data_IF_762109002153
#
_entry.id   IF_762109002153
#
_cell.length_a   1.000
_cell.length_b   1.000
_cell.length_c   1.000
_cell.angle_alpha   90.00
_cell.angle_beta   90.00
_cell.angle_gamma   90.00
#
_symmetry.space_group_name_H-M   'P 1'
#
loop_
_entity.id
_entity.type
_entity.pdbx_description
1 polymer ?
#
# COMPACT_ATOMS: atom_id res chain seq x y z
N UNK A 1 -11.53 -15.59 3.60
CA UNK A 1 -11.51 -14.20 2.98
C UNK A 1 -9.99 -14.12 2.12
N UNK A 2 -10.23 -14.05 0.78
CA UNK A 2 -9.49 -13.82 -0.28
C UNK A 2 -8.47 -12.98 -0.30
N UNK A 3 -6.85 -13.30 0.03
CA UNK A 3 -6.06 -12.10 -0.12
C UNK A 3 -6.28 -11.31 -1.20
N UNK A 4 -6.61 -9.96 -1.55
CA UNK A 4 -6.23 -9.01 -2.22
C UNK A 4 -5.14 -7.98 -2.05
N UNK A 5 -4.61 -8.31 -3.25
CA UNK A 5 -3.64 -7.13 -3.26
C UNK A 5 -3.83 -6.24 -4.28
N UNK A 6 -4.56 -5.15 -3.85
CA UNK A 6 -5.39 -4.03 -4.55
C UNK A 6 -4.07 -3.44 -5.36
N UNK A 7 -4.57 -3.41 -7.01
CA UNK A 7 -3.55 -2.68 -7.39
C UNK A 7 -4.50 -1.50 -7.88
N UNK A 8 -3.97 -0.76 -7.22
CA UNK A 8 -4.76 1.00 -7.04
C UNK A 8 -3.94 1.95 -7.75
N UNK A 9 -4.54 2.47 -8.50
CA UNK A 9 -4.09 3.70 -9.81
C UNK A 9 -4.40 4.99 -8.37
N UNK A 10 -3.59 5.69 -8.88
CA UNK A 10 -3.45 7.09 -7.86
C UNK A 10 -3.86 8.02 -8.86
N UNK A 11 -5.36 8.60 -8.88
CA UNK A 11 -5.36 10.03 -9.52
C UNK A 11 -5.00 11.48 -8.86
N UNK A 12 -4.35 12.10 -9.31
CA UNK A 12 -4.09 13.31 -9.28
C UNK A 12 -4.96 14.80 -9.87
N UNK A 13 -5.78 15.18 -9.52
CA UNK A 13 -7.02 15.95 -10.62
C UNK A 13 -6.42 17.29 -10.22
N UNK A 14 -5.40 17.67 -11.30
CA UNK A 14 -4.75 19.10 -11.32
C UNK A 14 -5.89 19.98 -12.22
N UNK A 15 -6.68 20.05 -12.56
CA UNK A 15 -7.50 20.34 -13.60
C UNK A 15 -8.53 20.78 -13.22
N UNK A 16 -8.85 20.67 -11.56
CA UNK A 16 -10.60 21.37 -11.41
C UNK A 16 -10.38 22.75 -11.09
N UNK A 17 -9.15 23.29 -11.49
CA UNK A 17 -8.88 24.99 -11.72
C UNK A 17 -9.55 25.39 -12.99
N UNK A 18 -10.98 25.51 -13.16
CA UNK A 18 -11.28 26.30 -13.66
C UNK A 18 -12.84 27.48 -13.57
N UNK A 19 -12.12 28.54 -12.77
CA UNK A 19 -13.00 29.51 -13.32
C UNK A 19 -11.60 30.64 -13.69
N UNK A 20 -11.59 31.00 -14.74
CA UNK A 20 -10.29 32.01 -15.18
C UNK A 20 -10.59 33.39 -13.92
N UNK A 21 -9.86 33.46 -13.23
CA UNK A 21 -9.89 34.84 -12.69
C UNK A 21 -10.36 36.40 -13.41
N UNK A 22 -10.30 36.13 -14.53
CA UNK A 22 -10.89 37.46 -15.59
C UNK A 22 -12.21 37.30 -16.11
N UNK A 23 -13.01 36.08 -15.91
CA UNK A 23 -14.16 35.78 -16.63
C UNK A 23 -15.42 36.28 -15.80
N UNK A 24 -16.59 37.12 -15.52
CA UNK A 24 -17.04 37.66 -15.10
C UNK A 24 -17.60 36.57 -14.57
N UNK A 25 -18.62 36.76 -13.23
CA UNK A 25 -19.02 35.62 -12.25
C UNK A 25 -20.43 35.23 -13.05
N UNK A 26 -20.29 34.47 -13.96
CA UNK A 26 -21.70 33.74 -14.10
C UNK A 26 -21.85 32.81 -13.34
N UNK A 27 -23.02 32.90 -13.07
CA UNK A 27 -23.50 31.87 -12.14
C UNK A 27 -23.09 30.16 -12.27
N UNK A 28 -23.00 29.86 -11.36
CA UNK A 28 -23.14 28.08 -10.68
C UNK A 28 -23.89 27.64 -12.11
N UNK A 29 -22.72 27.03 -12.78
CA UNK A 29 -22.87 25.99 -13.98
C UNK A 29 -23.40 24.81 -13.31
N UNK A 30 -24.70 24.28 -13.48
CA UNK A 30 -25.30 23.32 -13.12
C UNK A 30 -24.17 21.95 -13.22
N UNK A 31 -23.78 21.01 -12.21
CA UNK A 31 -22.83 19.56 -12.49
C UNK A 31 -22.59 19.24 -14.10
N UNK A 32 -22.07 19.30 -14.82
CA UNK A 32 -21.81 18.64 -16.09
C UNK A 32 -21.27 17.12 -15.72
N UNK A 33 -22.31 16.78 -15.60
CA UNK A 33 -22.40 14.96 -14.91
C UNK A 33 -22.33 14.62 -16.52
N UNK A 34 -22.36 15.17 -17.78
CA UNK A 34 -21.97 14.43 -18.80
C UNK A 34 -20.41 14.39 -19.09
N UNK A 35 -19.38 15.34 -18.37
CA UNK A 35 -18.05 15.35 -18.68
C UNK A 35 -18.12 14.05 -17.40
N UNK A 36 -18.31 14.74 -16.23
CA UNK A 36 -17.90 13.67 -15.44
C UNK A 36 -18.24 12.35 -15.70
N UNK A 37 -19.30 11.84 -16.01
CA UNK A 37 -19.27 10.85 -16.63
C UNK A 37 -18.50 9.70 -17.57
N UNK A 38 -18.43 10.44 -18.70
CA UNK A 38 -17.03 10.61 -19.47
C UNK A 38 -15.83 10.38 -18.71
N UNK A 39 -15.76 11.07 -18.21
CA UNK A 39 -14.47 11.03 -17.15
C UNK A 39 -14.41 9.60 -16.22
N UNK A 40 -15.34 9.20 -16.01
CA UNK A 40 -15.41 8.04 -14.83
C UNK A 40 -15.20 7.07 -15.85
N UNK A 41 -16.19 6.51 -16.78
CA UNK A 41 -16.33 5.48 -17.96
C UNK A 41 -14.32 5.34 -18.74
N UNK A 42 -13.49 6.16 -18.52
CA UNK A 42 -12.15 5.98 -18.63
C UNK A 42 -11.48 5.59 -18.14
N UNK A 43 -12.09 5.97 -16.26
CA UNK A 43 -10.74 5.59 -15.16
C UNK A 43 -11.41 3.95 -15.13
N UNK A 44 -12.80 3.88 -15.81
CA UNK A 44 -12.77 2.20 -15.13
C UNK A 44 -12.32 1.39 -16.50
N UNK A 45 -12.55 1.94 -17.76
CA UNK A 45 -11.52 1.28 -18.58
C UNK A 45 -10.12 1.07 -18.71
N UNK A 46 -9.60 1.92 -18.28
CA UNK A 46 -8.31 2.29 -17.45
C UNK A 46 -8.13 0.68 -16.66
N UNK A 47 -8.50 1.06 -15.92
CA UNK A 47 -8.47 0.11 -14.82
C UNK A 47 -8.80 -1.38 -15.01
N UNK A 48 -9.76 -1.65 -16.45
CA UNK A 48 -10.73 -3.15 -16.63
C UNK A 48 -9.62 -3.48 -17.77
N UNK A 49 -8.93 -2.45 -18.61
CA UNK A 49 -8.06 -3.04 -19.28
C UNK A 49 -6.67 -3.40 -19.26
N UNK A 50 -6.04 -2.88 -18.04
CA UNK A 50 -5.02 -3.29 -17.07
C UNK A 50 -5.08 -4.03 -15.80
N UNK A 51 -6.26 -4.76 -15.87
CA UNK A 51 -6.54 -5.97 -14.57
C UNK A 51 -6.01 -4.72 -13.18
N UNK A 52 -6.41 -3.69 -13.12
CA UNK A 52 -6.50 -2.93 -11.81
C UNK A 52 -7.39 -2.91 -10.94
N UNK A 53 -7.16 -3.00 -9.85
CA UNK A 53 -8.19 -3.80 -8.76
C UNK A 53 -8.71 -2.09 -8.02
N UNK A 54 -8.84 -0.83 -8.53
CA UNK A 54 -9.36 0.53 -8.35
C UNK A 54 -8.44 1.21 -8.07
N UNK A 55 -8.97 2.64 -7.81
CA UNK A 55 -8.23 3.79 -7.63
C UNK A 55 -8.34 4.35 -5.93
N UNK A 56 -7.22 5.01 -6.06
CA UNK A 56 -6.89 5.87 -4.72
C UNK A 56 -6.85 7.74 -5.37
N UNK A 57 -7.94 8.14 -4.97
CA UNK A 57 -8.48 9.63 -5.17
C UNK A 57 -7.54 10.00 -4.16
N UNK A 58 -6.13 10.62 -4.56
CA UNK A 58 -5.80 11.91 -4.16
C UNK A 58 -5.65 13.60 -4.60
N UNK A 59 -6.48 14.10 -4.44
CA UNK A 59 -7.00 15.69 -4.29
C UNK A 59 -5.83 16.60 -3.57
N UNK A 60 -4.84 17.23 -4.05
CA UNK A 60 -3.94 18.17 -3.81
C UNK A 60 -4.30 19.42 -4.07
N UNK A 61 -5.51 20.27 -4.21
CA UNK A 61 -5.54 21.00 -4.37
C UNK A 61 -7.19 21.81 -3.59
N UNK A 62 -7.10 22.89 -3.86
CA UNK A 62 -8.56 23.28 -3.23
C UNK A 62 -9.70 23.15 -4.68
N UNK A 63 -11.17 22.99 -3.83
CA UNK A 63 -11.86 23.03 -4.98
C UNK A 63 -13.21 24.18 -4.56
N UNK A 64 -13.42 24.59 -5.67
CA UNK A 64 -14.52 25.38 -5.34
C UNK A 64 -15.54 25.06 -4.61
N UNK A 65 -16.19 25.97 -3.71
CA UNK A 65 -17.59 25.42 -2.96
C UNK A 65 -18.56 24.88 -3.83
N UNK A 66 -19.07 25.56 -4.68
CA UNK A 66 -20.18 24.80 -5.57
C UNK A 66 -19.96 23.60 -6.61
N UNK A 67 -18.41 23.56 -6.89
CA UNK A 67 -17.67 22.09 -7.85
C UNK A 67 -17.73 20.73 -6.52
N UNK A 68 -18.32 21.47 -4.95
CA UNK A 68 -17.84 19.75 -4.16
C UNK A 68 -19.13 18.65 -4.47
N UNK A 69 -20.46 19.85 -5.04
CA UNK A 69 -21.77 18.09 -5.51
C UNK A 69 -20.95 17.67 -6.35
N UNK A 70 -20.49 18.11 -7.60
CA UNK A 70 -19.56 17.22 -8.55
C UNK A 70 -18.49 16.41 -8.59
N UNK A 71 -17.75 16.96 -7.16
CA UNK A 71 -16.56 15.87 -6.87
C UNK A 71 -17.47 14.75 -6.11
N UNK A 72 -18.52 14.81 -5.35
CA UNK A 72 -18.91 13.99 -4.63
C UNK A 72 -19.94 12.42 -5.38
N UNK A 73 -20.18 13.38 -6.66
CA UNK A 73 -21.18 12.63 -7.73
C UNK A 73 -20.00 11.72 -7.89
N UNK A 74 -18.52 12.62 -8.83
CA UNK A 74 -17.52 11.95 -9.04
C UNK A 74 -17.30 11.17 -8.32
N UNK A 75 -16.92 10.99 -7.28
CA UNK A 75 -16.20 9.36 -6.19
C UNK A 75 -17.57 8.56 -6.28
N UNK A 76 -19.15 8.84 -5.80
CA UNK A 76 -19.72 7.85 -5.95
C UNK A 76 -20.16 7.07 -7.07
N UNK A 77 -19.82 7.54 -8.76
CA UNK A 77 -20.36 7.09 -10.21
C UNK A 77 -19.21 6.34 -10.31
N UNK A 78 -17.51 6.52 -9.72
CA UNK A 78 -16.61 6.09 -10.07
C UNK A 78 -16.64 4.61 -9.09
N UNK A 79 -17.12 4.67 -7.77
CA UNK A 79 -16.91 3.33 -7.12
C UNK A 79 -18.32 2.59 -7.67
N UNK A 80 -19.60 3.02 -7.99
CA UNK A 80 -20.19 2.44 -8.55
C UNK A 80 -20.09 1.67 -10.02
N UNK A 81 -19.64 2.34 -10.64
CA UNK A 81 -19.11 2.00 -12.11
C UNK A 81 -17.96 0.68 -12.38
N UNK A 82 -16.63 1.21 -11.23
CA UNK A 82 -15.78 0.21 -10.51
C UNK A 82 -16.12 -1.04 -10.35
N UNK A 83 -17.34 -0.96 -9.37
CA UNK A 83 -18.12 -2.15 -8.84
C UNK A 83 -18.74 -3.17 -9.16
N UNK A 84 -19.57 -2.19 -10.76
CA UNK A 84 -20.37 -2.93 -11.80
C UNK A 84 -19.10 -3.83 -12.47
N UNK A 85 -18.15 -3.11 -13.24
CA UNK A 85 -17.15 -4.13 -14.57
C UNK A 85 -16.21 -4.69 -13.93
N UNK A 86 -15.23 -4.61 -12.50
CA UNK A 86 -14.80 -5.45 -11.50
C UNK A 86 -15.25 -5.82 -10.22
N UNK A 87 -15.97 -6.59 -10.13
CA UNK A 87 -16.45 -7.25 -8.70
C UNK A 87 -15.45 -7.03 -7.74
N UNK A 88 -15.20 -6.94 -6.44
CA UNK A 88 -14.45 -6.16 -5.74
C UNK A 88 -13.82 -5.51 -5.96
N UNK A 89 -13.77 -4.73 -6.76
CA UNK A 89 -12.56 -3.18 -6.82
C UNK A 89 -12.74 -2.19 -5.56
N UNK A 90 -11.73 -1.73 -5.66
CA UNK A 90 -12.06 -0.39 -4.28
C UNK A 90 -11.72 1.04 -4.93
N UNK A 91 -12.33 1.54 -4.50
CA UNK A 91 -11.98 3.29 -4.26
C UNK A 91 -11.74 3.80 -3.31
N UNK A 92 -10.89 4.20 -3.40
CA UNK A 92 -10.30 5.04 -1.76
C UNK A 92 -9.76 6.36 -1.51
N UNK A 93 -10.89 7.23 -1.24
CA UNK A 93 -10.57 8.44 -0.67
C UNK A 93 -9.15 9.26 0.30
N UNK A 94 -8.72 9.87 -0.08
CA UNK A 94 -7.41 10.21 0.23
C UNK A 94 -7.94 11.55 1.00
N UNK A 95 -8.01 12.06 2.60
CA UNK A 95 -8.23 13.10 3.69
C UNK A 95 -7.17 14.24 3.01
N UNK A 96 -8.32 14.69 2.28
CA UNK A 96 -7.18 15.97 1.65
C UNK A 96 -8.45 17.10 1.57
N UNK A 97 -9.25 17.01 0.62
CA UNK A 97 -10.38 17.92 0.41
C UNK A 97 -11.68 18.40 1.43
N UNK A 98 -11.95 19.19 1.83
CA UNK A 98 -13.12 19.44 2.72
C UNK A 98 -14.40 19.20 2.07
N UNK A 99 -15.40 19.28 2.89
CA UNK A 99 -17.01 19.47 2.59
C UNK A 99 -17.35 21.10 2.01
N UNK A 100 -16.05 22.35 2.64
CA UNK A 100 -16.17 23.31 1.62
C UNK A 100 -15.25 23.42 0.34
N UNK A 101 -14.49 22.58 -0.06
CA UNK A 101 -13.48 22.25 -1.12
C UNK A 101 -12.38 23.48 -0.36
N UNK A 102 -11.89 23.39 0.77
CA UNK A 102 -10.77 23.35 1.31
C UNK A 102 -9.73 22.41 1.36
N UNK A 103 -8.14 22.31 0.94
CA UNK A 103 -7.23 21.69 1.16
C UNK A 103 -6.63 21.63 2.51
N UNK A 104 -7.35 20.93 3.20
CA UNK A 104 -7.25 20.89 4.59
C UNK A 104 -7.03 19.25 5.02
N UNK A 105 -6.44 18.35 5.67
CA UNK A 105 -5.96 17.14 6.07
C UNK A 105 -6.47 17.36 7.41
N UNK A 106 -7.64 16.49 7.74
CA UNK A 106 -8.23 16.35 9.19
C UNK A 106 -7.28 15.59 10.23
N UNK A 107 -6.52 14.46 9.42
CA UNK A 107 -6.11 13.49 10.06
C UNK A 107 -7.30 12.76 10.76
N UNK A 108 -8.34 12.53 10.51
CA UNK A 108 -9.48 12.31 11.14
C UNK A 108 -10.29 11.55 10.44
N UNK A 109 -11.28 10.82 10.36
CA UNK A 109 -12.48 10.63 9.87
C UNK A 109 -13.65 11.56 10.35
N UNK A 110 -13.97 13.27 10.12
CA UNK A 110 -15.23 13.66 10.74
C UNK A 110 -16.03 14.66 9.83
N UNK A 111 -17.17 15.37 10.22
CA UNK A 111 -17.96 16.25 9.21
C UNK A 111 -17.69 16.64 8.39
N UNK A 112 -15.95 17.29 8.04
CA UNK A 112 -15.39 17.94 7.12
C UNK A 112 -15.06 16.81 5.90
N UNK A 113 -15.18 15.91 5.82
CA UNK A 113 -14.80 14.86 4.88
C UNK A 113 -15.42 13.46 4.64
N UNK A 114 -16.53 13.23 5.91
CA UNK A 114 -17.57 12.33 5.98
C UNK A 114 -18.28 11.62 4.32
N UNK A 115 -18.22 13.22 4.07
CA UNK A 115 -19.13 13.07 2.48
C UNK A 115 -18.68 12.71 1.42
N UNK A 116 -17.12 12.02 1.25
CA UNK A 116 -16.79 11.66 0.44
C UNK A 116 -16.80 10.23 0.90
N UNK A 117 -16.12 10.10 2.09
CA UNK A 117 -16.04 8.46 2.87
C UNK A 117 -17.56 7.69 2.58
N UNK A 118 -18.38 8.23 2.49
CA UNK A 118 -19.64 7.92 2.48
C UNK A 118 -19.76 7.15 0.84
N UNK A 119 -19.48 7.77 -0.25
CA UNK A 119 -19.58 7.46 -1.36
C UNK A 119 -18.61 6.21 -2.07
N UNK A 120 -17.53 6.08 -1.42
CA UNK A 120 -16.40 5.83 -1.43
C UNK A 120 -16.16 4.45 -0.22
N UNK A 121 -15.33 3.07 -0.72
CA UNK A 121 -15.07 2.39 -0.50
C UNK A 121 -14.34 2.59 1.45
N UNK A 122 -13.55 3.61 1.01
CA UNK A 122 -12.55 3.28 2.03
C UNK A 122 -11.99 4.85 2.22
N UNK A 123 -11.26 5.30 3.64
CA UNK A 123 -10.82 6.73 3.67
C UNK A 123 -9.14 5.97 3.96
N UNK A 124 -8.26 6.84 3.16
CA UNK A 124 -7.04 6.73 3.95
C UNK A 124 -7.13 8.52 4.64
N UNK A 125 -6.54 8.44 5.82
CA UNK A 125 -6.10 9.33 6.82
C UNK A 125 -4.89 10.44 6.29
N UNK A 126 -4.71 11.16 6.57
CA UNK A 126 -3.43 11.65 6.86
C UNK A 126 -2.57 11.46 7.99
N UNK A 127 -1.16 11.78 7.82
CA UNK A 127 -0.32 11.11 8.66
C UNK A 127 -0.12 11.93 9.98
N UNK A 128 -0.87 12.76 10.35
CA UNK A 128 -0.12 13.68 11.51
C UNK A 128 -1.62 13.97 12.05
N UNK A 129 -1.60 12.66 12.85
CA UNK A 129 -2.73 12.19 13.84
C UNK A 129 -2.70 12.40 15.05
N UNK A 130 -3.44 12.66 16.28
CA UNK A 130 -3.21 12.31 17.77
C UNK A 130 -4.39 10.96 18.08
N UNK A 131 -3.71 10.15 19.63
CA UNK A 131 -4.67 9.48 20.14
C UNK A 131 -6.21 9.84 19.79
N UNK A 132 -7.03 10.87 20.26
CA UNK A 132 -8.06 11.84 20.15
C UNK A 132 -8.79 11.33 18.68
N UNK A 133 -7.90 11.87 18.15
CA UNK A 133 -8.24 11.46 16.26
C UNK A 133 -8.72 10.05 15.83
N UNK A 134 -7.74 9.18 16.80
CA UNK A 134 -7.92 7.93 16.18
C UNK A 134 -9.45 7.33 17.32
N UNK A 135 -9.40 8.03 18.10
CA UNK A 135 -11.04 7.50 18.44
C UNK A 135 -12.04 8.32 17.72
N UNK A 136 -11.83 9.88 17.71
CA UNK A 136 -12.78 10.23 16.54
C UNK A 136 -13.50 9.83 15.77
N UNK A 137 -11.94 8.91 14.83
CA UNK A 137 -12.30 8.50 13.51
C UNK A 137 -12.63 7.04 13.56
N UNK A 138 -12.59 6.53 14.59
CA UNK A 138 -13.15 4.86 15.66
C UNK A 138 -14.42 5.30 15.66
N UNK A 139 -14.97 6.26 16.08
CA UNK A 139 -16.72 6.65 16.54
C UNK A 139 -17.51 7.17 14.87
N UNK A 140 -16.99 7.83 14.83
CA UNK A 140 -17.24 8.36 13.29
C UNK A 140 -17.47 7.33 11.75
N UNK A 141 -16.59 6.66 11.84
CA UNK A 141 -16.91 5.39 11.09
C UNK A 141 -18.17 4.46 11.07
N UNK A 142 -18.69 4.24 12.60
CA UNK A 142 -19.83 3.56 12.75
C UNK A 142 -19.69 1.62 12.90
N UNK A 143 -19.91 1.34 11.68
CA UNK A 143 -20.13 0.02 11.49
C UNK A 143 -18.25 -0.25 10.00
N UNK A 144 -18.33 0.67 10.11
CA UNK A 144 -16.80 0.59 8.65
C UNK A 144 -15.49 0.88 9.26
N UNK A 145 -15.32 0.29 10.46
CA UNK A 145 -14.36 0.82 11.28
C UNK A 145 -12.86 0.70 10.43
N UNK A 146 -12.70 -0.92 9.41
CA UNK A 146 -12.04 -1.28 8.81
C UNK A 146 -11.52 -0.55 7.60
N UNK A 147 -12.69 0.54 7.21
CA UNK A 147 -12.61 1.44 5.85
C UNK A 147 -11.84 1.90 6.30
N UNK A 148 -11.26 2.67 7.57
CA UNK A 148 -10.65 3.85 8.38
C UNK A 148 -8.97 3.21 7.78
N UNK A 149 -8.74 3.93 6.83
CA UNK A 149 -6.80 3.36 6.71
C UNK A 149 -6.48 4.54 7.49
N UNK A 150 -5.49 4.72 8.85
CA UNK A 150 -4.74 5.20 9.22
C UNK A 150 -3.67 5.45 9.11
N UNK A 151 -3.18 6.82 8.31
CA UNK A 151 -1.66 6.88 7.19
C UNK A 151 -0.93 7.15 8.40
N UNK A 152 0.42 6.50 8.02
CA UNK A 152 1.36 6.34 8.33
C UNK A 152 2.66 6.53 7.94
N UNK A 153 3.23 7.70 7.44
CA UNK A 153 4.64 8.11 6.74
C UNK A 153 5.76 7.35 7.60
N UNK A 154 6.45 6.69 6.58
CA UNK A 154 6.87 5.97 6.90
C UNK A 154 8.98 6.58 7.44
N UNK A 155 8.52 7.77 6.16
CA UNK A 155 9.73 8.76 6.85
C UNK A 155 9.54 9.68 8.27
N UNK A 156 8.55 9.79 8.08
CA UNK A 156 8.16 10.09 9.75
C UNK A 156 7.91 11.62 9.86
N UNK A 157 7.56 12.35 8.97
CA UNK A 157 7.10 13.45 9.03
C UNK A 157 6.18 13.99 9.63
N UNK A 158 6.21 14.45 10.89
CA UNK A 158 4.71 14.79 11.62
C UNK A 158 4.19 13.64 12.49
N UNK A 159 4.65 12.44 12.46
CA UNK A 159 4.07 11.25 12.98
C UNK A 159 4.83 10.66 13.93
N UNK A 160 4.12 10.34 15.02
CA UNK A 160 3.81 9.82 16.32
C UNK A 160 5.47 8.16 16.30
N UNK A 161 6.46 8.58 16.97
CA UNK A 161 7.01 7.56 16.78
C UNK A 161 8.55 7.94 15.65
N UNK A 162 8.47 8.70 14.64
CA UNK A 162 9.05 9.69 14.20
C UNK A 162 9.61 8.62 12.66
N UNK A 163 8.80 7.78 12.07
CA UNK A 163 8.93 6.78 10.85
C UNK A 163 10.37 5.85 11.20
N UNK A 164 10.89 5.33 10.07
CA UNK A 164 11.31 4.17 9.55
C UNK A 164 11.13 2.94 11.03
N UNK A 165 12.27 2.50 11.71
CA UNK A 165 12.31 1.14 12.28
C UNK A 165 11.21 1.51 13.51
N UNK A 166 11.21 2.92 13.77
CA UNK A 166 10.21 3.05 14.79
C UNK A 166 8.53 3.11 14.10
N UNK A 167 8.15 3.05 13.21
CA UNK A 167 7.39 3.24 12.19
C UNK A 167 5.66 1.86 13.00
N UNK A 168 6.55 0.82 13.54
CA UNK A 168 5.74 -0.29 14.40
C UNK A 168 5.07 0.84 15.96
N UNK A 169 5.38 1.85 16.80
CA UNK A 169 4.94 2.84 17.52
C UNK A 169 3.61 2.94 16.94
N UNK A 170 3.19 3.66 15.48
CA UNK A 170 2.25 4.37 14.95
C UNK A 170 1.38 3.27 15.10
N UNK A 171 1.78 2.02 14.32
CA UNK A 171 1.18 1.12 13.98
C UNK A 171 0.35 0.13 15.21
N UNK A 172 1.13 -0.08 15.98
CA UNK A 172 0.42 -0.09 17.40
C UNK A 172 -0.93 0.86 18.12
N UNK A 173 -0.85 1.54 17.84
CA UNK A 173 -1.73 2.75 18.19
C UNK A 173 -2.83 2.99 17.18
N UNK A 174 -2.88 2.73 15.95
CA UNK A 174 -3.80 2.74 15.33
C UNK A 174 -4.43 1.20 14.97
N UNK A 175 -3.92 -0.03 15.55
CA UNK A 175 -4.27 -0.79 16.29
C UNK A 175 -5.07 -1.65 17.45
N UNK A 176 -4.67 -0.44 18.70
CA UNK A 176 -5.30 -0.07 19.67
C UNK A 176 -6.99 0.86 19.23
N UNK A 177 -7.00 1.44 18.86
CA UNK A 177 -8.15 1.80 18.32
C UNK A 177 -8.97 1.02 17.18
N UNK A 178 -8.46 0.11 16.57
CA UNK A 178 -9.12 -1.15 15.62
C UNK A 178 -9.62 -0.50 14.51
N UNK A 179 -8.62 0.52 14.04
CA UNK A 179 -8.74 0.70 12.70
C UNK A 179 -7.68 0.31 11.49
N UNK A 180 -7.92 0.46 10.70
CA UNK A 180 -6.90 -0.23 9.48
C UNK A 180 -5.82 0.83 9.11
N UNK A 181 -4.58 0.34 8.60
CA UNK A 181 -3.56 1.07 8.80
C UNK A 181 -3.19 1.31 6.96
N UNK A 182 -2.68 2.01 6.47
CA UNK A 182 -2.00 2.48 5.16
C UNK A 182 -0.39 3.29 5.73
N UNK A 183 0.45 2.19 5.10
CA UNK A 183 1.62 2.96 4.92
C UNK A 183 2.06 3.52 3.73
N UNK A 184 2.72 5.02 4.21
CA UNK A 184 3.14 6.08 2.96
C UNK A 184 4.38 5.86 2.88
N UNK A 185 4.69 5.22 1.90
CA UNK A 185 6.36 5.46 1.37
C UNK A 185 6.80 4.76 2.02
N UNK A 186 6.95 2.87 2.54
CA UNK A 186 7.69 2.29 2.85
C UNK A 186 8.89 1.82 1.65
N UNK A 187 9.37 2.44 0.78
CA UNK A 187 10.39 2.60 -0.01
C UNK A 187 11.64 3.15 0.85
N UNK A 188 11.84 3.75 1.92
CA UNK A 188 12.36 4.38 3.03
C UNK A 188 13.34 3.44 3.02
N UNK A 189 13.22 2.34 3.28
CA UNK A 189 13.69 1.11 4.00
C UNK A 189 15.01 1.34 2.70
N UNK A 190 14.58 1.24 1.37
CA UNK A 190 15.70 1.11 -0.15
C UNK A 190 16.45 2.75 -0.08
N UNK A 191 15.62 3.72 0.31
CA UNK A 191 16.41 4.87 0.11
C UNK A 191 16.90 5.53 0.84
N UNK A 192 17.07 5.72 2.21
CA UNK A 192 18.00 5.48 3.34
C UNK A 192 18.74 4.64 3.71
N UNK A 193 18.75 3.56 3.75
CA UNK A 193 19.66 2.72 4.22
C UNK A 193 21.10 2.25 2.67
N UNK A 194 20.44 3.06 1.92
CA UNK A 194 21.58 3.02 0.82
C UNK A 194 21.11 2.05 -0.21
N UNK A 195 21.21 2.70 -1.30
CA UNK A 195 20.99 1.75 -2.62
C UNK A 195 22.24 0.75 -3.38
N UNK A 196 23.62 1.37 -3.02
CA UNK A 196 24.87 0.95 -3.21
C UNK A 196 25.08 -0.55 -2.70
N UNK A 197 24.35 -1.04 -1.91
CA UNK A 197 24.64 -2.59 -1.16
C UNK A 197 23.25 -3.06 -1.18
N UNK A 198 22.54 -3.14 -2.08
CA UNK A 198 21.09 -3.91 -2.27
C UNK A 198 21.01 -5.22 -1.61
N UNK A 199 22.30 -5.67 -1.67
CA UNK A 199 22.49 -7.00 -0.80
C UNK A 199 22.26 -6.71 0.26
N UNK A 200 22.81 -6.06 1.37
CA UNK A 200 22.66 -5.74 2.64
C UNK A 200 21.93 -5.30 2.91
N UNK A 201 20.59 -4.35 2.01
CA UNK A 201 19.69 -3.88 2.37
C UNK A 201 18.20 -4.83 2.15
N UNK A 202 18.71 -6.17 2.22
CA UNK A 202 17.42 -7.76 2.41
C UNK A 202 17.52 -7.53 3.91
N UNK A 203 18.69 -7.84 5.24
CA UNK A 203 18.63 -7.17 6.40
C UNK A 203 17.71 -6.08 6.75
N UNK A 204 17.47 -5.00 6.18
CA UNK A 204 16.77 -4.15 6.28
C UNK A 204 15.77 -4.03 6.63
N UNK A 205 15.12 -4.78 5.37
CA UNK A 205 13.82 -5.13 4.64
C UNK A 205 13.37 -5.58 5.31
N UNK A 206 13.99 -6.67 5.95
CA UNK A 206 13.59 -7.69 6.69
C UNK A 206 13.39 -7.12 8.51
N UNK A 207 14.26 -6.66 8.85
CA UNK A 207 14.35 -5.84 10.06
C UNK A 207 12.82 -5.14 10.23
N UNK A 208 12.65 -4.07 8.98
CA UNK A 208 11.45 -3.40 8.81
C UNK A 208 10.18 -4.19 9.37
N UNK A 209 9.92 -4.41 8.26
CA UNK A 209 8.72 -5.77 8.17
C UNK A 209 8.55 -6.83 9.58
N UNK A 210 9.95 -7.37 10.20
CA UNK A 210 10.31 -8.05 11.13
C UNK A 210 9.54 -7.22 12.49
N UNK A 211 9.65 -5.60 12.91
CA UNK A 211 9.14 -4.56 13.86
C UNK A 211 7.58 -5.02 13.79
N UNK A 212 7.22 -4.75 12.35
CA UNK A 212 5.84 -4.46 11.40
C UNK A 212 4.91 -5.36 12.08
N UNK A 213 5.62 -6.64 12.21
CA UNK A 213 4.99 -7.90 11.86
C UNK A 213 3.83 -8.20 13.03
N UNK A 214 3.93 -7.71 13.94
CA UNK A 214 3.26 -8.22 15.48
C UNK A 214 1.70 -7.49 15.07
N UNK A 215 1.53 -6.04 13.99
CA UNK A 215 0.57 -5.60 13.76
C UNK A 215 -0.29 -5.69 12.60
N UNK A 216 0.75 -6.80 11.52
CA UNK A 216 0.02 -6.82 10.32
C UNK A 216 -0.19 -8.39 10.35
N UNK A 217 -1.22 -8.71 10.45
CA UNK A 217 -1.82 -10.28 9.71
C UNK A 217 -1.30 -10.53 9.16
N UNK A 218 -1.05 -11.87 8.63
CA UNK A 218 -0.12 -12.49 7.52
C UNK A 218 -1.60 -13.03 6.97
N UNK A 219 -1.17 -12.90 5.25
CA UNK A 219 -2.41 -14.04 4.80
C UNK A 219 -1.36 -14.54 3.54
N UNK A 220 -1.63 -16.10 3.98
CA UNK A 220 -1.08 -17.51 3.13
C UNK A 220 -1.68 -17.40 1.97
N UNK A 221 -0.98 -17.66 0.74
CA UNK A 221 -1.96 -18.19 -0.54
C UNK A 221 -2.31 -19.87 -0.41
N UNK A 222 -3.29 -20.26 -0.35
CA UNK A 222 -3.80 -21.64 0.52
C UNK A 222 -4.49 -22.49 -0.94
N UNK A 223 -4.39 -21.74 -2.66
CA UNK A 223 -4.52 -22.31 -3.63
C UNK A 223 -3.09 -23.27 -3.94
N UNK A 224 -3.61 -24.66 -4.84
CA UNK A 224 -2.89 -25.40 -5.32
C UNK A 224 -3.38 -25.64 -6.79
N UNK A 225 -2.05 -25.95 -7.47
CA UNK A 225 -0.56 -26.03 -6.73
C UNK A 225 -0.03 -24.95 -6.33
N UNK A 226 1.17 -24.96 -5.60
CA UNK A 226 1.74 -23.81 -5.09
C UNK A 226 3.42 -24.58 -5.34
N UNK A 227 3.68 -23.59 -6.18
CA UNK A 227 4.94 -23.59 -6.51
C UNK A 227 6.24 -22.40 -6.61
N UNK A 228 7.06 -22.69 -6.20
CA UNK A 228 7.78 -21.26 -6.44
C UNK A 228 9.68 -21.96 -6.37
N UNK A 229 10.55 -21.29 -6.65
CA UNK A 229 12.06 -21.49 -6.74
C UNK A 229 12.64 -20.17 -5.87
N UNK A 230 11.53 -19.41 -5.17
CA UNK A 230 12.03 -18.29 -4.32
C UNK A 230 12.29 -17.20 -5.34
N UNK A 231 12.41 -17.03 -6.54
CA UNK A 231 12.46 -15.69 -7.66
C UNK A 231 11.87 -14.77 -6.68
N UNK A 232 12.67 -13.74 -6.41
CA UNK A 232 11.94 -12.51 -6.36
C UNK A 232 11.53 -11.32 -7.22
N UNK A 233 12.18 -12.07 -8.83
CA UNK A 233 12.34 -11.05 -9.64
C UNK A 233 12.68 -10.19 -10.29
N UNK A 234 14.40 -10.53 -9.73
CA UNK A 234 15.39 -10.02 -10.47
C UNK A 234 16.73 -10.85 -9.83
N UNK A 235 17.52 -10.53 -10.21
CA UNK A 235 18.98 -11.22 -9.89
C UNK A 235 20.31 -10.67 -10.75
N UNK A 236 21.53 -10.98 -10.35
CA UNK A 236 22.59 -10.52 -11.05
C UNK A 236 22.69 -11.46 -12.39
N UNK A 237 22.48 -12.57 -12.25
CA UNK A 237 22.05 -13.64 -13.69
C UNK A 237 20.91 -14.21 -13.61
N UNK A 238 20.80 -15.05 -15.16
CA UNK A 238 19.30 -15.92 -14.89
C UNK A 238 19.43 -17.17 -14.70
N UNK A 239 19.06 -17.60 -14.33
CA UNK A 239 19.02 -19.32 -14.14
C UNK A 239 18.48 -20.08 -14.80
N UNK A 240 18.53 -20.87 -15.26
CA UNK A 240 17.95 -22.37 -15.65
C UNK A 240 18.23 -23.58 -15.33
N UNK A 241 17.31 -24.40 -15.18
CA UNK A 241 17.40 -26.00 -14.57
C UNK A 241 19.00 -25.96 -13.78
N UNK A 242 19.36 -24.84 -12.64
CA UNK A 242 20.58 -24.86 -12.09
C UNK A 242 21.65 -24.24 -13.19
N UNK A 243 21.60 -24.12 -14.23
CA UNK A 243 22.82 -23.33 -14.93
C UNK A 243 22.32 -22.15 -15.13
N UNK A 244 23.61 -20.88 -14.78
CA UNK A 244 23.58 -19.80 -15.38
C UNK A 244 23.30 -19.81 -17.15
N UNK A 245 22.51 -19.19 -17.59
CA UNK A 245 22.03 -18.80 -18.58
C UNK A 245 22.64 -17.31 -19.12
N UNK A 246 22.54 -16.00 -18.66
CA UNK A 246 23.10 -14.98 -18.57
C UNK A 246 23.34 -14.57 -17.97
N UNK A 247 24.54 -13.73 -17.51
CA UNK A 247 25.67 -13.24 -16.32
C UNK A 247 25.43 -11.47 -16.35
N UNK A 248 24.34 -11.26 -17.29
CA UNK A 248 23.79 -9.73 -17.03
C UNK A 248 22.81 -9.62 -15.43
N UNK A 249 23.00 -8.30 -15.00
CA UNK A 249 22.05 -8.23 -14.18
C UNK A 249 20.35 -8.11 -14.61
N UNK A 250 19.56 -8.30 -14.12
CA UNK A 250 18.04 -7.86 -14.80
C UNK A 250 17.21 -7.90 -13.20
N UNK A 251 15.93 -7.31 -13.82
CA UNK A 251 14.60 -7.28 -12.72
C UNK A 251 13.36 -7.22 -13.84
N UNK A 252 12.40 -7.97 -13.19
CA UNK A 252 11.10 -8.32 -13.89
C UNK A 252 10.57 -8.37 -12.86
N UNK A 253 9.47 -7.53 -11.69
CA UNK A 253 8.87 -8.07 -10.79
C UNK A 253 7.47 -9.12 -10.84
N UNK A 254 7.06 -8.95 -12.66
CA UNK A 254 6.62 -10.36 -12.99
C UNK A 254 6.85 -11.32 -13.10
N UNK A 255 8.23 -11.74 -12.63
CA UNK A 255 8.83 -13.07 -12.80
C UNK A 255 8.56 -13.32 -10.97
N UNK A 256 8.53 -12.46 -10.27
CA UNK A 256 8.53 -12.85 -8.52
C UNK A 256 7.58 -13.40 -7.98
N UNK A 257 8.42 -14.87 -7.74
CA UNK A 257 7.21 -16.35 -6.98
C UNK A 257 6.87 -15.98 -5.39
N UNK A 258 5.70 -16.51 -5.47
CA UNK A 258 5.65 -16.57 -3.68
C UNK A 258 6.93 -17.04 -2.71
N UNK A 259 6.70 -15.88 -2.13
CA UNK A 259 8.12 -15.93 -1.31
C UNK A 259 7.49 -16.95 0.24
N UNK A 260 8.86 -17.39 1.03
CA UNK A 260 8.13 -18.05 2.53
C UNK A 260 7.84 -17.19 3.57
N UNK A 261 6.48 -17.35 3.85
CA UNK A 261 5.76 -16.55 4.97
C UNK A 261 7.02 -17.29 6.18
N UNK A 262 7.22 -16.31 6.93
CA UNK A 262 8.55 -16.33 8.25
C UNK A 262 7.34 -15.81 9.81
N UNK A 263 7.37 -17.02 10.83
CA UNK A 263 6.62 -16.26 11.94
C UNK A 263 7.89 -15.92 12.67
N UNK A 264 7.56 -14.86 13.80
CA UNK A 264 7.98 -13.97 14.82
C UNK A 264 9.54 -14.65 14.91
N UNK A 265 9.40 -16.15 15.78
CA UNK A 265 10.40 -16.84 15.72
C UNK A 265 11.16 -17.92 14.71
N UNK A 266 10.87 -17.27 13.78
CA UNK A 266 11.45 -17.95 12.38
C UNK A 266 12.51 -16.94 11.89
N UNK A 267 12.12 -15.49 12.28
CA UNK A 267 13.19 -14.67 11.86
C UNK A 267 14.09 -14.37 12.74
N UNK A 268 14.13 -15.29 13.97
CA UNK A 268 15.58 -14.82 15.35
C UNK A 268 16.56 -15.14 14.58
N UNK A 269 16.96 -13.67 14.11
CA UNK A 269 18.71 -13.88 13.97
C UNK A 269 19.40 -13.71 14.39
N UNK A 270 20.36 -15.00 14.42
CA UNK A 270 21.13 -15.32 15.30
C UNK A 270 22.63 -15.51 14.33
N UNK A 271 23.22 -14.43 13.55
CA UNK A 271 24.03 -14.66 12.50
C UNK A 271 25.54 -15.43 13.04
N UNK A 272 25.29 -15.21 14.18
CA UNK A 272 26.85 -16.80 14.14
C UNK A 272 26.39 -18.54 14.65
N UNK A 273 24.92 -18.32 14.01
CA UNK A 273 25.01 -19.52 14.33
C UNK A 273 24.41 -20.38 13.10
N UNK A 274 22.81 -19.72 12.57
CA UNK A 274 22.28 -20.20 11.40
C UNK A 274 21.60 -19.38 10.71
N UNK A 275 21.18 -19.22 9.77
CA UNK A 275 20.87 -17.76 8.86
C UNK A 275 20.07 -18.56 7.46
N UNK A 276 19.05 -17.78 6.93
CA UNK A 276 18.10 -17.85 5.62
C UNK A 276 18.15 -17.06 4.78
N UNK A 277 18.60 -17.09 3.86
CA UNK A 277 18.89 -15.71 2.95
C UNK A 277 18.59 -15.91 1.78
N UNK A 278 18.35 -14.77 0.67
CA UNK A 278 18.29 -15.07 -0.58
C UNK A 278 19.77 -15.26 -1.02
N UNK A 279 19.79 -15.92 -2.39
CA UNK A 279 21.01 -16.42 -2.20
C UNK A 279 21.30 -16.35 -4.05
N UNK A 280 21.96 -15.44 -4.38
CA UNK A 280 21.93 -14.83 -6.31
C UNK A 280 22.77 -15.26 -7.22
N UNK A 281 23.99 -15.97 -5.83
CA UNK A 281 25.48 -16.34 -7.07
C UNK A 281 24.93 -18.26 -7.68
N UNK A 282 23.51 -18.89 -6.96
CA UNK A 282 23.10 -19.73 -7.63
C UNK A 282 21.42 -19.56 -7.32
N UNK A 283 21.30 -20.24 -8.19
CA UNK A 283 19.27 -20.52 -8.64
C UNK A 283 18.86 -21.47 -9.35
N UNK A 284 17.93 -22.42 -9.43
CA UNK A 284 16.81 -23.43 -10.21
C UNK A 284 16.70 -22.68 -11.34
N UNK A 285 15.90 -21.39 -11.19
CA UNK A 285 15.39 -21.11 -12.01
C UNK A 285 14.92 -19.53 -11.76
N UNK A 286 14.99 -18.59 -12.52
CA UNK A 286 15.29 -17.24 -12.50
C UNK A 286 16.30 -16.51 -11.80
N UNK A 287 16.13 -15.52 -10.65
CA UNK A 287 17.32 -14.54 -9.94
C UNK A 287 18.01 -15.44 -9.07
N UNK A 288 18.03 -16.34 -8.78
CA UNK A 288 18.02 -16.88 -7.36
C UNK A 288 17.79 -17.94 -6.85
N UNK A 289 18.34 -18.52 -5.62
CA UNK A 289 17.54 -19.57 -4.92
C UNK A 289 17.28 -19.07 -3.09
N UNK A 290 16.75 -19.78 -2.67
CA UNK A 290 16.37 -19.79 -0.79
C UNK A 290 17.96 -20.52 -0.36
N UNK A 291 18.76 -19.68 0.52
CA UNK A 291 20.03 -20.48 1.10
C UNK A 291 19.85 -20.37 2.56
N UNK A 292 20.19 -22.00 3.00
CA UNK A 292 20.26 -22.39 4.69
C UNK A 292 21.56 -22.34 5.11
N UNK A 293 22.18 -21.73 5.60
CA UNK A 293 23.30 -21.70 6.23
C UNK A 293 23.40 -21.99 7.90
N UNK A 294 24.32 -22.97 8.57
CA UNK A 294 24.13 -23.46 9.45
C UNK A 294 25.21 -24.26 10.04
N UNK A 295 25.36 -24.53 11.60
CA UNK A 295 26.18 -25.71 11.75
C UNK A 295 25.41 -26.61 12.37
N UNK A 296 25.69 -27.96 11.42
CA UNK A 296 24.78 -29.32 12.25
C UNK A 296 25.20 -29.80 13.52
N UNK A 297 24.16 -29.91 14.11
CA UNK A 297 24.86 -30.42 15.52
C UNK A 297 25.49 -31.93 15.61
N UNK A 298 26.62 -31.72 16.55
CA UNK A 298 27.17 -33.06 16.69
C UNK A 298 26.21 -34.54 16.80
N UNK A 299 25.44 -34.02 17.39
CA UNK A 299 24.42 -35.10 18.02
C UNK A 299 23.84 -35.95 17.10
N UNK A 300 23.80 -35.67 15.88
CA UNK A 300 22.59 -35.93 15.09
C UNK A 300 20.95 -35.09 15.30
N UNK A 301 20.97 -34.89 16.05
CA UNK A 301 19.74 -33.85 16.05
C UNK A 301 19.03 -33.13 14.86
N UNK A 302 18.09 -33.03 14.38
CA UNK A 302 17.48 -32.02 13.31
C UNK A 302 17.83 -30.83 13.09
N UNK A 303 18.58 -30.05 12.32
CA UNK A 303 18.63 -29.17 12.13
C UNK A 303 17.45 -28.34 11.63
N UNK A 304 16.60 -27.81 12.79
CA UNK A 304 15.44 -27.08 12.33
C UNK A 304 15.80 -25.55 12.04
N UNK A 305 15.67 -24.56 10.93
CA UNK A 305 15.24 -23.74 10.82
C UNK A 305 13.44 -23.54 10.67
N UNK A 306 13.33 -23.39 11.97
CA UNK A 306 12.29 -22.30 12.39
C UNK A 306 12.97 -21.11 11.89
#
# INVERSE_FOLDING_TARGET
MLSFSLRVLVCRLSWMKMCDDRAPAVGCQPPDLSLIERFVDQMVNIAAHHSMDGWLINIENEIQYDQIDNLVIFVRLLTEKMHRMIPGSQVIWYDSVTVNGDLTWQNELNDLNSIFFDECDAIFLNYTWTNEKLVNSAINSGTRLHDVFVGIDVFGRGMIGGGGYNTKEALALARKAQLSIALFAPGWVYEVNGSREFDANEESVFRFWYYLRPYLPMHVSCSLPLSSTFCQGWGKRTYMHGQAVSNDPWSNLSMQQPQPTLTHSEMGYNPHQQYKWLHLEDGFLGGGSMRFVGRLPNSGSPLTYR
#
